data_IF_721966050116
#
_entry.id   IF_721966050116
#
_cell.length_a   1.000
_cell.length_b   1.000
_cell.length_c   1.000
_cell.angle_alpha   90.00
_cell.angle_beta   90.00
_cell.angle_gamma   90.00
#
_symmetry.space_group_name_H-M   'P 1'
#
loop_
_entity.id
_entity.type
_entity.pdbx_description
1 polymer ?
#
# COMPACT_ATOMS: atom_id res chain seq x y z
N UNK A 1 18.60 -16.52 16.86
CA UNK A 1 19.45 -15.65 16.24
C UNK A 1 19.29 -15.45 15.19
N UNK A 2 18.82 -14.26 14.46
CA UNK A 2 18.43 -13.53 13.63
C UNK A 2 19.34 -14.61 12.18
N UNK A 3 18.91 -14.98 10.94
CA UNK A 3 18.95 -15.63 9.75
C UNK A 3 19.45 -14.38 9.07
N UNK A 4 20.81 -13.97 9.05
CA UNK A 4 21.36 -12.79 8.45
C UNK A 4 21.10 -13.18 7.13
N UNK A 5 21.25 -14.56 6.15
CA UNK A 5 21.16 -15.10 4.70
C UNK A 5 20.28 -14.71 3.91
N UNK A 6 18.47 -14.40 4.70
CA UNK A 6 17.78 -13.69 4.35
C UNK A 6 18.04 -12.26 4.16
N UNK A 7 17.62 -11.70 2.65
CA UNK A 7 17.66 -10.26 2.63
C UNK A 7 16.71 -9.62 3.37
N UNK A 8 16.88 -8.82 4.58
CA UNK A 8 16.02 -7.87 5.48
C UNK A 8 16.49 -6.28 5.35
N UNK A 9 15.35 -5.35 5.54
CA UNK A 9 15.44 -4.55 5.96
C UNK A 9 15.97 -3.66 6.98
N UNK A 10 16.64 -2.72 7.45
CA UNK A 10 17.09 -2.32 8.97
C UNK A 10 15.87 -1.14 8.97
N UNK A 11 14.93 -0.92 9.92
CA UNK A 11 14.25 0.11 9.98
C UNK A 11 14.36 0.76 11.32
N UNK A 12 14.51 2.08 11.29
CA UNK A 12 14.72 2.70 12.81
C UNK A 12 13.23 3.40 13.23
N UNK A 13 12.21 2.83 12.98
CA UNK A 13 11.02 3.39 13.25
C UNK A 13 10.28 2.50 14.43
N UNK A 14 9.37 3.40 15.10
CA UNK A 14 8.37 2.97 16.04
C UNK A 14 7.13 1.95 15.08
N UNK A 15 6.76 1.07 16.40
CA UNK A 15 5.56 -0.14 16.15
C UNK A 15 4.28 0.68 14.97
N UNK A 16 4.30 2.15 15.81
CA UNK A 16 2.67 2.42 15.26
C UNK A 16 2.93 2.97 13.35
N UNK A 17 4.50 3.55 13.32
CA UNK A 17 5.00 3.79 12.07
C UNK A 17 5.10 2.62 10.81
N UNK A 18 5.78 1.70 11.83
CA UNK A 18 5.63 0.21 11.11
C UNK A 18 4.41 0.03 10.25
N UNK A 19 3.63 -0.16 11.48
CA UNK A 19 2.04 -0.66 10.96
C UNK A 19 1.64 0.50 9.57
N UNK A 20 1.49 1.52 10.07
CA UNK A 20 1.00 2.39 8.98
C UNK A 20 2.19 2.85 7.76
N UNK A 21 3.16 2.68 7.79
CA UNK A 21 4.20 2.42 6.41
C UNK A 21 3.45 1.16 5.41
N UNK A 22 2.87 1.67 4.19
CA UNK A 22 2.81 0.50 3.14
C UNK A 22 3.48 -0.31 2.76
N UNK A 23 5.03 -0.09 2.43
CA UNK A 23 5.48 -0.98 2.35
C UNK A 23 6.36 -1.71 3.41
N UNK A 24 6.76 -1.23 4.10
CA UNK A 24 6.98 -2.50 5.53
C UNK A 24 6.09 -3.30 6.37
N UNK A 25 4.81 -2.66 6.18
CA UNK A 25 3.80 -3.28 6.59
C UNK A 25 2.98 -4.84 5.69
N UNK A 26 3.80 -5.78 7.41
CA UNK A 26 2.85 -7.09 7.00
C UNK A 26 1.63 -7.45 7.18
N UNK A 27 0.83 -6.68 8.28
CA UNK A 27 -0.13 -6.92 8.52
C UNK A 27 0.15 -8.55 9.61
N UNK A 28 -0.99 -9.16 9.63
CA UNK A 28 -0.78 -10.48 10.41
C UNK A 28 0.44 -11.48 9.83
N UNK A 29 1.05 -11.41 8.90
CA UNK A 29 2.23 -12.11 8.25
C UNK A 29 3.11 -11.31 8.58
N UNK A 30 3.38 -10.72 9.92
CA UNK A 30 4.69 -10.81 11.04
C UNK A 30 5.28 -12.03 11.95
N UNK A 31 6.66 -12.29 11.46
CA UNK A 31 6.68 -13.67 12.36
C UNK A 31 6.64 -13.59 13.66
N UNK A 32 6.80 -14.34 14.47
CA UNK A 32 6.79 -13.95 16.02
C UNK A 32 7.99 -13.39 15.93
N UNK A 33 9.23 -13.51 15.76
CA UNK A 33 10.71 -12.64 15.65
C UNK A 33 10.32 -11.65 15.59
N UNK A 34 9.96 -11.47 14.07
CA UNK A 34 9.54 -9.73 13.97
C UNK A 34 9.12 -8.88 14.67
N UNK A 35 7.62 -9.83 15.63
CA UNK A 35 6.93 -8.76 16.36
C UNK A 35 7.66 -8.83 17.51
N UNK A 36 8.73 -9.61 18.36
CA UNK A 36 9.41 -9.33 19.51
C UNK A 36 10.49 -7.98 19.27
N UNK A 37 11.13 -7.99 18.45
CA UNK A 37 12.25 -7.13 17.66
C UNK A 37 11.56 -6.06 17.01
N UNK A 38 10.60 -5.61 16.36
CA UNK A 38 9.54 -4.31 16.44
C UNK A 38 8.61 -4.23 17.27
N UNK A 39 8.64 -4.94 18.42
CA UNK A 39 7.91 -4.40 19.31
C UNK A 39 6.19 -4.58 19.13
N UNK A 40 5.77 -5.44 18.34
CA UNK A 40 3.87 -5.44 17.83
C UNK A 40 3.42 -6.59 18.62
N UNK A 41 3.32 -7.06 19.80
CA UNK A 41 2.51 -7.49 20.73
C UNK A 41 2.17 -6.71 20.87
N UNK A 42 0.44 -7.30 20.76
CA UNK A 42 -0.58 -6.54 21.58
C UNK A 42 -1.54 -5.82 20.17
N UNK A 43 -0.89 -5.46 19.19
CA UNK A 43 -1.05 -4.56 18.36
C UNK A 43 -1.52 -4.88 16.85
N UNK A 44 -1.35 -6.59 16.84
CA UNK A 44 -1.69 -7.49 15.81
C UNK A 44 -2.80 -8.73 16.52
N UNK A 45 -3.50 -9.11 16.26
CA UNK A 45 -4.25 -10.95 16.67
C UNK A 45 -2.79 -11.40 16.97
N UNK A 46 -2.97 -12.39 17.82
CA UNK A 46 -2.02 -13.76 17.85
C UNK A 46 -2.00 -14.70 16.95
N UNK A 47 -2.84 -14.75 15.76
CA UNK A 47 -2.55 -15.84 14.22
C UNK A 47 -1.49 -14.92 13.75
N UNK A 48 -0.45 -15.86 13.48
CA UNK A 48 0.27 -15.67 12.09
C UNK A 48 -0.21 -15.91 11.30
N UNK A 49 -0.57 -15.46 9.62
CA UNK A 49 -0.86 -16.04 8.77
C UNK A 49 0.10 -16.17 7.27
N UNK A 50 0.34 -16.79 6.70
CA UNK A 50 1.10 -17.04 5.52
C UNK A 50 0.75 -16.04 4.81
N UNK A 51 1.50 -15.34 3.53
CA UNK A 51 1.12 -14.63 2.60
C UNK A 51 -0.20 -15.00 1.92
N UNK A 52 0.05 -16.55 1.65
CA UNK A 52 -1.47 -17.10 0.66
C UNK A 52 -2.49 -17.64 1.72
N UNK A 53 -2.62 -17.47 2.55
CA UNK A 53 -3.87 -17.43 3.95
C UNK A 53 -4.38 -15.49 3.63
N UNK A 54 -3.46 -14.92 3.68
CA UNK A 54 -3.77 -13.48 3.23
C UNK A 54 -4.28 -13.36 2.51
N UNK A 55 -3.95 -13.73 1.03
CA UNK A 55 -3.93 -13.43 -0.19
C UNK A 55 -5.81 -14.04 -0.79
N UNK A 56 -5.57 -15.06 -0.18
CA UNK A 56 -6.89 -15.99 0.02
C UNK A 56 -8.02 -15.19 0.52
N UNK A 57 -7.64 -14.77 2.05
CA UNK A 57 -9.54 -13.61 2.30
C UNK A 57 -9.11 -12.47 1.51
N UNK A 58 -8.05 -11.49 1.21
CA UNK A 58 -8.52 -10.66 0.27
C UNK A 58 -9.02 -10.90 -0.88
N UNK A 59 -9.26 -11.44 -1.28
CA UNK A 59 -9.72 -12.11 -2.73
C UNK A 59 -11.21 -12.37 -2.71
N UNK A 60 -11.64 -13.18 -1.43
CA UNK A 60 -12.73 -13.60 -0.57
C UNK A 60 -13.68 -12.17 -0.43
N UNK A 61 -12.74 -11.12 0.21
CA UNK A 61 -13.55 -9.48 0.61
C UNK A 61 -13.47 -9.02 -0.77
N UNK A 62 -12.77 -8.67 -1.71
CA UNK A 62 -12.72 -8.09 -3.17
C UNK A 62 -13.54 -8.65 -4.05
N UNK A 63 -13.99 -10.39 -4.18
CA UNK A 63 -15.60 -10.94 -4.50
C UNK A 63 -17.14 -10.77 -4.25
N UNK A 64 -16.63 -10.52 -2.88
CA UNK A 64 -18.07 -10.53 -2.36
C UNK A 64 -18.31 -8.61 -2.70
N UNK A 65 -17.85 -7.71 -2.90
CA UNK A 65 -17.89 -6.31 -3.72
C UNK A 65 -19.17 -6.22 -4.79
N UNK A 66 -20.14 -5.90 -4.43
CA UNK A 66 -21.32 -6.25 -5.57
C UNK A 66 -20.70 -4.96 -7.17
N UNK A 67 -20.59 -3.80 -6.72
CA UNK A 67 -20.25 -2.49 -7.71
C UNK A 67 -18.54 -2.24 -7.81
N UNK A 68 -18.20 -2.05 -9.15
CA UNK A 68 -16.88 -1.84 -9.62
C UNK A 68 -15.79 -0.64 -9.00
N UNK A 69 -16.83 0.48 -8.23
CA UNK A 69 -16.19 1.22 -7.25
C UNK A 69 -15.71 0.48 -5.85
N UNK A 70 -16.82 -0.09 -5.31
CA UNK A 70 -16.56 -0.53 -4.12
C UNK A 70 -15.20 -1.62 -4.01
N UNK A 71 -14.89 -2.02 -5.60
CA UNK A 71 -14.13 -3.09 -5.51
C UNK A 71 -12.54 -2.53 -6.28
N UNK A 72 -12.40 -1.16 -6.59
CA UNK A 72 -11.64 0.11 -6.47
C UNK A 72 -11.35 0.55 -5.15
N UNK A 73 -12.23 1.01 -4.46
CA UNK A 73 -11.98 1.42 -2.98
C UNK A 73 -10.81 0.45 -2.70
N UNK A 74 -11.96 -0.76 -2.47
CA UNK A 74 -11.09 -2.64 -1.51
C UNK A 74 -9.36 -2.57 -2.08
N UNK A 75 -9.40 -2.18 -3.55
CA UNK A 75 -7.56 -2.31 -3.78
C UNK A 75 -6.88 -1.45 -3.59
N UNK A 76 -7.32 -0.09 -3.69
CA UNK A 76 -6.25 1.10 -2.93
C UNK A 76 -6.21 1.05 -1.26
N UNK A 77 -7.41 0.71 -0.52
CA UNK A 77 -7.01 0.58 0.92
C UNK A 77 -6.65 -0.57 1.12
N UNK A 78 -6.19 -1.45 0.13
CA UNK A 78 -5.22 -2.79 0.84
C UNK A 78 -4.34 -1.95 0.17
N UNK A 79 -3.70 -1.42 -0.83
CA UNK A 79 -2.20 -1.03 -1.45
C UNK A 79 -1.79 0.38 -0.68
N UNK A 80 -2.81 1.11 0.56
CA UNK A 80 -2.65 1.93 1.43
C UNK A 80 -2.44 1.74 2.52
N UNK A 81 -2.40 0.26 2.89
CA UNK A 81 -2.03 -0.36 4.09
C UNK A 81 -0.89 -1.40 3.99
N UNK A 82 -0.94 -2.61 2.73
CA UNK A 82 0.18 -3.28 2.94
C UNK A 82 0.49 -3.74 1.13
N UNK A 83 1.58 -2.63 0.80
CA UNK A 83 1.61 -2.69 -0.49
C UNK A 83 1.86 -3.72 -1.42
N UNK A 84 3.11 -4.68 -0.63
CA UNK A 84 3.54 -6.38 -0.98
C UNK A 84 2.35 -7.18 -0.90
N UNK A 85 0.92 -6.83 -0.35
CA UNK A 85 -0.18 -7.70 -0.63
C UNK A 85 -0.88 -6.99 -1.23
N UNK A 86 -0.98 -5.95 -1.28
CA UNK A 86 -1.77 -5.56 -2.52
C UNK A 86 -1.13 -5.92 -3.82
N UNK A 87 0.08 -5.60 -4.50
CA UNK A 87 0.86 -6.42 -5.70
C UNK A 87 0.67 -8.08 -6.03
N UNK A 88 1.09 -8.68 -4.73
CA UNK A 88 0.92 -10.33 -4.59
C UNK A 88 -0.37 -10.81 -5.12
N UNK A 89 -1.47 -9.91 -4.60
CA UNK A 89 -3.04 -10.13 -4.72
C UNK A 89 -3.23 -9.79 -6.32
N UNK A 90 -2.82 -9.01 -7.28
CA UNK A 90 -3.33 -8.15 -7.94
C UNK A 90 -2.43 -8.72 -9.17
N UNK A 91 -1.19 -9.20 -8.94
CA UNK A 91 -0.52 -10.36 -9.65
C UNK A 91 -1.43 -11.78 -10.07
N UNK A 92 -1.62 -12.27 -9.25
CA UNK A 92 -2.31 -13.75 -8.89
C UNK A 92 -3.64 -13.88 -9.43
N UNK A 93 -4.29 -12.58 -9.50
CA UNK A 93 -5.62 -12.51 -10.24
C UNK A 93 -5.47 -11.25 -11.35
N UNK A 94 -4.40 -10.99 -12.16
CA UNK A 94 -4.51 -9.60 -12.82
C UNK A 94 -5.47 -9.72 -13.94
N UNK A 95 -5.75 -10.25 -14.48
CA UNK A 95 -6.74 -10.16 -15.36
C UNK A 95 -8.45 -9.96 -15.23
N UNK A 96 -8.64 -10.61 -13.81
CA UNK A 96 -9.79 -9.98 -12.96
C UNK A 96 -9.50 -8.28 -12.73
N UNK A 97 -8.61 -8.10 -11.98
CA UNK A 97 -8.53 -7.46 -10.81
C UNK A 97 -8.09 -5.86 -12.01
N UNK A 98 -6.64 -5.74 -13.07
CA UNK A 98 -6.80 -4.73 -14.37
C UNK A 98 -8.00 -3.65 -14.52
N UNK A 99 -9.14 -4.15 -14.56
CA UNK A 99 -10.03 -3.17 -14.84
C UNK A 99 -10.35 -2.35 -13.61
N UNK A 100 -9.85 -2.50 -12.35
CA UNK A 100 -10.32 -2.15 -10.66
C UNK A 100 -9.16 -0.94 -10.59
N UNK A 101 -7.61 -1.49 -11.03
CA UNK A 101 -6.46 -0.64 -10.80
C UNK A 101 -6.18 0.03 -12.01
N UNK A 102 -6.87 0.14 -12.60
CA UNK A 102 -6.39 1.36 -14.27
C UNK A 102 -7.71 1.07 -14.50
N UNK A 103 -7.93 1.54 -16.46
CA UNK A 103 -9.23 1.75 -17.04
C UNK A 103 -10.36 0.54 -16.94
N UNK A 104 -11.68 0.91 -17.34
CA UNK A 104 -12.38 1.89 -17.08
C UNK A 104 -12.55 2.54 -15.55
N UNK A 105 -12.44 1.64 -14.69
CA UNK A 105 -13.21 1.87 -13.45
C UNK A 105 -11.96 3.07 -12.83
N UNK A 106 -10.56 3.62 -13.03
CA UNK A 106 -10.23 4.55 -12.08
C UNK A 106 -10.44 5.82 -12.89
N UNK A 107 -10.32 5.65 -14.33
CA UNK A 107 -11.63 7.05 -14.48
C UNK A 107 -12.81 7.72 -14.30
N UNK A 108 -13.33 6.89 -13.61
CA UNK A 108 -15.16 7.22 -13.18
C UNK A 108 -14.45 7.60 -11.53
N UNK A 109 -13.20 6.66 -11.15
CA UNK A 109 -12.82 6.94 -9.78
C UNK A 109 -12.49 8.82 -9.89
N UNK A 110 -11.96 8.89 -10.65
CA UNK A 110 -11.03 10.25 -10.81
C UNK A 110 -12.13 11.51 -11.07
N UNK A 111 -13.59 10.78 -11.43
CA UNK A 111 -14.81 11.96 -11.68
C UNK A 111 -14.84 12.15 -10.15
N UNK A 112 -14.61 11.37 -9.00
CA UNK A 112 -15.51 11.52 -7.74
C UNK A 112 -14.15 11.33 -6.92
N UNK A 113 -12.59 11.90 -7.58
CA UNK A 113 -11.38 12.04 -6.18
C UNK A 113 -11.77 12.62 -5.38
N UNK A 114 -12.12 13.86 -5.29
CA UNK A 114 -12.19 14.43 -4.04
C UNK A 114 -13.19 13.97 -2.91
N UNK A 115 -14.33 13.32 -3.22
CA UNK A 115 -14.88 12.39 -2.43
C UNK A 115 -14.38 10.97 -1.58
N UNK A 116 -13.40 10.55 -2.80
CA UNK A 116 -12.80 8.99 -2.71
C UNK A 116 -11.36 9.53 -2.17
N UNK A 117 -10.90 10.40 -1.48
CA UNK A 117 -9.56 10.74 -1.31
C UNK A 117 -9.07 10.54 -0.16
N UNK A 118 -8.36 9.33 0.03
CA UNK A 118 -7.80 8.57 1.52
C UNK A 118 -6.25 8.96 1.81
N UNK A 119 -5.46 8.90 1.21
CA UNK A 119 -4.08 8.86 1.25
C UNK A 119 -3.49 9.58 -0.06
N UNK A 120 -2.90 10.48 0.55
CA UNK A 120 -1.69 10.56 -1.05
C UNK A 120 -0.77 9.70 -1.33
N UNK A 121 -0.59 9.86 -2.55
CA UNK A 121 0.47 8.63 -2.88
C UNK A 121 1.39 9.03 -3.98
N UNK A 122 1.37 10.49 -4.33
CA UNK A 122 2.40 11.21 -5.22
C UNK A 122 1.96 12.71 -4.78
N UNK A 123 2.67 13.64 -5.98
CA UNK A 123 3.04 14.71 -5.10
C UNK A 123 2.05 15.80 -6.28
N UNK A 124 1.49 16.58 -5.46
CA UNK A 124 0.71 18.04 -6.68
C UNK A 124 1.47 19.08 -6.55
N UNK A 125 1.49 19.24 -7.53
CA UNK A 125 2.21 20.73 -8.30
C UNK A 125 1.93 21.43 -9.36
N UNK A 126 1.46 22.98 -8.29
CA UNK A 126 0.78 23.79 -8.93
C UNK A 126 1.40 24.95 -9.11
N UNK A 127 1.09 25.78 -10.19
CA UNK A 127 1.47 26.88 -10.63
C UNK A 127 1.68 28.19 -9.98
N UNK A 128 1.02 28.11 -8.97
CA UNK A 128 0.77 29.28 -7.94
C UNK A 128 2.19 28.96 -6.96
N UNK A 129 2.56 27.99 -7.17
CA UNK A 129 4.11 27.24 -5.79
C UNK A 129 5.17 27.21 -6.61
N UNK A 130 5.07 28.29 -8.19
CA UNK A 130 6.03 27.68 -8.75
C UNK A 130 7.86 27.69 -8.21
N UNK A 131 7.46 29.27 -7.89
CA UNK A 131 8.75 29.49 -7.10
C UNK A 131 9.09 28.81 -5.51
N UNK A 132 8.42 27.82 -5.01
CA UNK A 132 8.56 26.77 -3.95
C UNK A 132 8.56 25.62 -4.81
N UNK A 133 8.91 24.83 -6.15
CA UNK A 133 9.06 23.84 -6.89
C UNK A 133 10.23 22.86 -6.55
N UNK A 134 10.94 23.60 -6.11
CA UNK A 134 12.52 23.12 -5.43
C UNK A 134 12.09 22.76 -4.09
N UNK A 135 11.95 23.39 -3.34
CA UNK A 135 11.86 22.99 -1.54
C UNK A 135 10.06 21.84 -1.90
N UNK A 136 9.23 21.92 -2.58
CA UNK A 136 8.15 20.75 -2.74
C UNK A 136 9.13 19.59 -2.91
N UNK A 137 9.44 19.27 -3.90
CA UNK A 137 10.61 18.25 -4.59
C UNK A 137 11.44 17.92 -3.59
N UNK A 138 12.35 18.67 -3.08
CA UNK A 138 13.06 18.04 -1.84
C UNK A 138 12.78 17.45 -0.72
N UNK A 139 10.99 17.61 -0.15
CA UNK A 139 10.64 17.32 0.69
C UNK A 139 9.88 15.99 0.84
N UNK A 140 9.82 15.45 -0.79
CA UNK A 140 9.38 13.72 -1.11
C UNK A 140 10.51 12.98 -0.30
N UNK A 141 9.74 12.35 0.46
CA UNK A 141 10.59 11.44 1.35
C UNK A 141 10.48 9.65 0.34
N UNK A 142 11.20 9.75 -0.87
CA UNK A 142 11.22 8.73 -1.50
C UNK A 142 13.17 9.20 -2.01
N UNK A 143 14.06 8.05 -1.31
CA UNK A 143 14.79 7.92 -1.95
C UNK A 143 14.95 7.21 -3.07
N UNK A 144 16.01 7.46 -3.91
CA UNK A 144 16.15 7.27 -5.67
C UNK A 144 14.96 6.76 -6.18
N UNK A 145 14.51 7.94 -7.05
CA UNK A 145 13.04 7.83 -8.14
C UNK A 145 13.77 7.29 -9.54
N UNK A 146 13.81 6.40 -9.89
CA UNK A 146 13.78 6.29 -11.13
C UNK A 146 12.91 6.52 -12.53
N UNK A 147 11.53 6.31 -12.12
CA UNK A 147 10.59 6.78 -13.01
C UNK A 147 9.37 7.64 -12.37
N UNK A 148 9.45 8.52 -13.23
CA UNK A 148 8.00 9.30 -13.07
C UNK A 148 7.11 9.20 -14.04
N UNK A 149 5.92 9.53 -13.50
CA UNK A 149 4.38 9.43 -14.55
C UNK A 149 3.96 10.91 -13.94
N UNK A 150 3.66 11.88 -15.13
CA UNK A 150 3.02 12.96 -14.87
C UNK A 150 1.83 13.41 -15.65
N UNK A 151 0.51 13.73 -15.12
CA UNK A 151 -0.21 14.44 -15.78
C UNK A 151 -0.85 15.81 -15.20
N UNK A 152 -1.58 16.40 -16.21
CA UNK A 152 -2.20 17.80 -16.24
C UNK A 152 -3.29 17.97 -15.58
#
# INVERSE_FOLDING_TARGET
MLDLTKPCIEVDLDPDQILTTPLLNKGTGFTQEERDELHLHGLLPPHISSIEEQVLRRYRNFTSKRKDIDKYIFLKDLQDRNEVLFYRLVLEHCEEMLPYVYTPTVGEASLDYSNLYSQNRGIYLSYDLKDKMEDILQHVSMPSVDVIVVTD
#
